data_IF_043925103796
#
_entry.id   IF_043925103796
#
_cell.length_a   1.000
_cell.length_b   1.000
_cell.length_c   1.000
_cell.angle_alpha   90.00
_cell.angle_beta   90.00
_cell.angle_gamma   90.00
#
_symmetry.space_group_name_H-M   'P 1'
#
loop_
_entity.id
_entity.type
_entity.pdbx_description
1 polymer ?
#
# COMPACT_ATOMS: atom_id res chain seq x y z
N UNK A 1 6.00 -27.30 20.05
CA UNK A 1 6.10 -26.58 21.34
C UNK A 1 5.72 -24.97 20.85
N UNK A 2 5.06 -24.28 20.79
CA UNK A 2 4.91 -23.01 20.37
C UNK A 2 4.82 -22.08 21.58
N UNK A 3 5.84 -21.31 21.91
CA UNK A 3 5.95 -20.20 22.46
C UNK A 3 4.96 -19.09 21.98
N UNK A 4 3.93 -19.34 22.43
CA UNK A 4 2.92 -17.70 22.21
C UNK A 4 4.30 -16.99 23.31
N UNK A 5 4.89 -16.07 22.26
CA UNK A 5 5.59 -14.78 22.93
C UNK A 5 4.89 -14.16 23.34
N UNK A 6 3.74 -14.25 24.26
CA UNK A 6 2.82 -12.98 24.98
C UNK A 6 4.50 -12.25 25.50
N UNK A 7 4.16 -10.87 25.17
CA UNK A 7 5.22 -10.03 25.57
C UNK A 7 7.14 -9.64 25.02
N UNK A 8 6.73 -9.98 23.49
CA UNK A 8 8.11 -9.04 23.41
C UNK A 8 6.96 -7.79 22.02
N UNK A 9 6.57 -6.92 23.18
CA UNK A 9 6.32 -5.65 22.32
C UNK A 9 7.32 -4.71 22.06
N UNK A 10 7.57 -4.87 21.28
CA UNK A 10 9.20 -4.09 20.87
C UNK A 10 8.91 -2.58 21.31
N UNK A 11 10.13 -1.91 21.29
CA UNK A 11 9.87 -0.39 21.45
C UNK A 11 9.21 -0.19 20.57
N UNK A 12 8.12 1.24 20.28
CA UNK A 12 8.18 1.91 18.81
C UNK A 12 8.65 2.53 18.06
N UNK A 13 10.51 2.47 18.70
CA UNK A 13 11.44 3.23 17.58
C UNK A 13 12.58 1.76 17.19
N UNK A 14 11.83 0.36 17.64
CA UNK A 14 12.89 -0.69 17.49
C UNK A 14 11.98 -0.65 15.66
N UNK A 15 10.93 -0.69 15.44
CA UNK A 15 10.50 -0.64 14.00
C UNK A 15 10.41 -0.02 13.09
N UNK A 16 10.53 1.57 13.72
CA UNK A 16 11.11 2.61 12.99
C UNK A 16 12.46 2.31 12.13
N UNK A 17 13.34 2.02 13.05
CA UNK A 17 14.44 1.86 12.70
C UNK A 17 14.85 0.17 11.62
N UNK A 18 14.05 -0.49 11.56
CA UNK A 18 13.98 -0.83 10.31
C UNK A 18 14.04 -0.60 8.56
N UNK A 19 13.70 0.85 8.33
CA UNK A 19 14.28 1.42 7.39
C UNK A 19 15.89 1.63 6.99
N UNK A 20 16.63 1.02 7.91
CA UNK A 20 17.99 1.67 7.99
C UNK A 20 18.33 0.03 7.80
N UNK A 21 17.88 -0.90 7.63
CA UNK A 21 17.95 -2.48 7.48
C UNK A 21 19.27 -2.03 6.09
N UNK A 22 20.14 -2.81 5.60
CA UNK A 22 20.78 -3.02 4.42
C UNK A 22 19.44 -3.85 3.91
N UNK A 23 19.62 -4.02 2.20
CA UNK A 23 18.47 -4.11 1.61
C UNK A 23 18.26 -5.53 1.50
N UNK A 24 19.03 -6.34 1.33
CA UNK A 24 19.22 -8.14 1.45
C UNK A 24 18.47 -8.40 2.63
N UNK A 25 18.45 -7.80 3.88
CA UNK A 25 17.66 -7.89 5.27
C UNK A 25 16.71 -7.53 5.48
N UNK A 26 16.25 -6.53 4.25
CA UNK A 26 14.83 -5.95 4.15
C UNK A 26 14.13 -7.52 3.07
N UNK A 27 14.90 -7.60 2.49
CA UNK A 27 13.85 -8.36 1.43
C UNK A 27 13.78 -9.91 2.07
N UNK A 28 14.73 -10.49 3.07
CA UNK A 28 14.27 -11.33 3.94
C UNK A 28 13.31 -11.51 4.76
N UNK A 29 13.26 -9.91 5.47
CA UNK A 29 12.49 -9.60 6.41
C UNK A 29 10.73 -9.89 5.73
N UNK A 30 11.00 -9.41 4.39
CA UNK A 30 10.00 -9.01 3.86
C UNK A 30 9.55 -10.47 3.27
N UNK A 31 10.17 -11.63 3.21
CA UNK A 31 9.41 -13.10 2.84
C UNK A 31 9.23 -13.38 3.89
N UNK A 32 9.96 -13.65 5.07
CA UNK A 32 9.61 -13.78 6.55
C UNK A 32 8.22 -13.45 6.59
N UNK A 33 8.03 -12.02 6.31
CA UNK A 33 6.78 -11.71 6.57
C UNK A 33 5.64 -12.39 5.80
N UNK A 34 5.88 -12.39 4.73
CA UNK A 34 4.91 -13.14 3.72
C UNK A 34 4.35 -14.04 3.89
N UNK A 35 5.78 -15.58 4.50
CA UNK A 35 5.25 -16.31 4.93
C UNK A 35 4.03 -16.77 6.41
N UNK A 36 4.97 -15.96 7.06
CA UNK A 36 4.19 -16.04 8.63
C UNK A 36 2.47 -15.38 8.39
N UNK A 37 2.52 -14.76 7.71
CA UNK A 37 0.72 -14.18 6.92
C UNK A 37 0.00 -15.21 6.62
N UNK A 38 0.92 -15.84 5.69
CA UNK A 38 -0.19 -16.84 4.50
C UNK A 38 -0.26 -17.68 5.98
N UNK A 39 0.64 -18.50 6.40
CA UNK A 39 0.46 -19.35 7.32
C UNK A 39 -0.36 -19.68 8.69
N UNK A 40 -0.50 -18.20 9.27
CA UNK A 40 -1.47 -17.92 9.90
C UNK A 40 -2.63 -17.82 9.41
N UNK A 41 -3.27 -17.16 8.09
CA UNK A 41 -4.51 -17.46 8.02
C UNK A 41 -4.84 -18.58 6.68
N UNK A 42 -3.69 -19.77 6.88
CA UNK A 42 -3.95 -20.90 6.02
C UNK A 42 -4.14 -20.59 4.42
N UNK A 43 -3.47 -19.65 4.28
CA UNK A 43 -3.70 -19.81 2.20
C UNK A 43 -4.57 -18.74 2.24
N UNK A 44 -5.71 -18.23 3.35
CA UNK A 44 -6.52 -17.15 3.28
C UNK A 44 -6.47 -15.71 3.10
N UNK A 45 -5.19 -15.62 2.01
CA UNK A 45 -4.65 -13.77 1.49
C UNK A 45 -4.86 -13.39 0.57
N UNK A 46 -4.91 -12.23 0.00
CA UNK A 46 -4.99 -11.68 -0.97
C UNK A 46 -4.08 -10.66 -1.09
N UNK A 47 -3.44 -10.39 -2.30
CA UNK A 47 -2.84 -9.03 -2.79
C UNK A 47 -3.43 -7.93 -3.05
N UNK A 48 -3.65 -6.97 -2.63
CA UNK A 48 -4.18 -5.39 -2.59
C UNK A 48 -3.72 -4.81 -3.38
N UNK A 49 -4.22 -5.55 -4.79
CA UNK A 49 -3.15 -4.10 -6.33
C UNK A 49 -3.66 -3.52 -6.72
N UNK A 50 -2.95 -1.77 -6.73
CA UNK A 50 -3.03 -0.77 -7.27
C UNK A 50 -2.75 -0.81 -8.73
N UNK A 51 -1.69 -1.27 -9.18
CA UNK A 51 -1.16 -0.85 -10.69
C UNK A 51 -0.37 -0.30 -10.62
N UNK A 52 0.44 0.67 -8.84
CA UNK A 52 1.44 1.18 -8.64
C UNK A 52 2.54 0.80 -8.69
N UNK A 53 3.85 1.13 -8.74
CA UNK A 53 4.68 0.23 -8.58
C UNK A 53 5.13 -0.35 -7.58
N UNK A 54 4.69 0.08 -6.08
CA UNK A 54 4.88 -0.52 -5.05
C UNK A 54 3.88 -1.42 -4.24
N UNK A 55 2.72 -1.73 -5.29
CA UNK A 55 1.79 -2.94 -5.31
C UNK A 55 2.50 -3.53 -6.11
N UNK A 56 2.77 -3.39 -7.33
CA UNK A 56 3.29 -4.27 -8.57
C UNK A 56 4.47 -5.26 -7.60
N UNK A 57 5.61 -4.29 -7.01
CA UNK A 57 7.14 -4.89 -6.42
C UNK A 57 6.58 -5.83 -5.09
N UNK A 58 5.32 -5.14 -4.39
CA UNK A 58 4.56 -6.62 -3.76
C UNK A 58 4.36 -7.78 -4.14
N UNK A 59 3.16 -8.12 -4.89
CA UNK A 59 3.01 -8.90 -5.82
C UNK A 59 3.79 -9.77 -6.16
N UNK A 60 5.00 -9.07 -7.14
CA UNK A 60 5.93 -10.01 -7.35
C UNK A 60 6.85 -10.51 -6.59
N UNK A 61 7.00 -10.06 -5.27
CA UNK A 61 7.69 -10.39 -3.98
C UNK A 61 6.72 -11.68 -3.52
N UNK A 62 5.44 -11.46 -3.17
CA UNK A 62 4.25 -12.89 -2.65
C UNK A 62 4.57 -13.47 -3.78
N UNK A 63 4.80 -13.67 -4.85
CA UNK A 63 4.50 -14.48 -5.78
C UNK A 63 5.96 -15.39 -6.36
N UNK A 64 6.86 -14.52 -5.78
CA UNK A 64 8.56 -15.52 -5.76
C UNK A 64 8.04 -16.39 -4.27
N UNK A 65 7.38 -15.71 -3.27
CA UNK A 65 7.42 -16.19 -2.27
C UNK A 65 6.51 -17.62 -1.80
N UNK A 66 5.40 -17.21 -2.57
CA UNK A 66 4.60 -18.27 -1.80
C UNK A 66 3.69 -18.96 -3.53
N UNK A 67 4.04 -18.39 -4.83
CA UNK A 67 3.24 -18.53 -5.92
C UNK A 67 2.76 -17.65 -6.99
N UNK A 68 1.97 -18.93 -7.94
CA UNK A 68 1.12 -17.69 -8.50
C UNK A 68 -0.30 -17.75 -8.02
N UNK A 69 -0.83 -18.95 -6.96
CA UNK A 69 -2.28 -18.62 -6.74
C UNK A 69 -2.94 -17.42 -5.32
N UNK A 70 -2.36 -16.91 -4.91
CA UNK A 70 -2.56 -16.17 -4.38
C UNK A 70 -3.46 -14.96 -5.41
N UNK A 71 -4.80 -14.39 -5.13
CA UNK A 71 -5.22 -13.67 -5.87
C UNK A 71 -4.57 -11.69 -5.95
N UNK A 72 -4.28 -11.02 -7.14
CA UNK A 72 -3.88 -9.33 -7.05
C UNK A 72 -5.49 -9.33 -7.26
N UNK A 73 -6.00 -8.81 -6.22
CA UNK A 73 -7.19 -8.17 -6.09
C UNK A 73 -7.28 -6.47 -6.42
N UNK A 74 -7.51 -5.56 -7.40
CA UNK A 74 -7.66 -4.74 -8.12
C UNK A 74 -8.38 -4.34 -7.82
N UNK A 75 -8.87 -3.01 -7.23
CA UNK A 75 -10.41 -2.34 -7.11
C UNK A 75 -10.52 -1.27 -8.23
N UNK A 76 -11.15 -1.65 -9.34
CA UNK A 76 -11.42 -0.25 -10.21
C UNK A 76 -12.71 0.47 -9.70
N UNK A 77 -12.38 1.62 -9.62
CA UNK A 77 -12.86 2.81 -9.27
C UNK A 77 -13.67 3.45 -10.39
N UNK A 78 -13.46 3.26 -11.72
CA UNK A 78 -13.56 4.23 -12.67
C UNK A 78 -13.22 5.63 -13.07
N UNK A 79 -11.81 5.95 -11.82
CA UNK A 79 -11.04 6.81 -11.74
C UNK A 79 -9.51 6.79 -12.25
N UNK A 80 -9.10 5.42 -12.31
CA UNK A 80 -7.60 5.20 -12.59
C UNK A 80 -7.63 5.62 -14.26
N UNK A 81 -6.50 5.90 -14.79
CA UNK A 81 -5.92 6.05 -15.91
C UNK A 81 -6.00 4.79 -16.82
N UNK A 82 -6.71 4.81 -17.85
CA UNK A 82 -6.53 3.77 -18.78
C UNK A 82 -5.69 2.61 -18.73
N UNK A 83 -4.49 3.41 -18.91
CA UNK A 83 -3.19 2.57 -19.22
C UNK A 83 -3.06 2.34 -17.50
N UNK A 84 -3.43 2.43 -16.39
CA UNK A 84 -3.08 1.80 -15.23
C UNK A 84 -4.35 0.91 -15.14
N UNK A 85 -5.40 0.12 -15.59
CA UNK A 85 -6.14 -0.23 -15.59
C UNK A 85 -5.47 -1.56 -16.54
N UNK A 86 -5.41 -1.09 -17.90
CA UNK A 86 -4.63 -1.99 -18.68
C UNK A 86 -3.41 -2.91 -18.01
N UNK A 87 -2.53 -2.30 -17.97
CA UNK A 87 -1.56 -2.70 -16.43
C UNK A 87 -1.77 -3.82 -15.87
N UNK A 88 -2.88 -3.27 -14.63
CA UNK A 88 -3.47 -3.90 -13.86
C UNK A 88 -4.18 -5.58 -14.09
N UNK A 89 -4.71 -5.49 -15.40
CA UNK A 89 -5.19 -6.56 -15.66
C UNK A 89 -4.30 -6.94 -16.75
N UNK A 90 -2.97 -7.06 -16.47
CA UNK A 90 -1.66 -7.71 -17.23
C UNK A 90 -1.18 -8.68 -15.80
N UNK A 91 -1.55 -8.46 -14.84
CA UNK A 91 -1.22 -9.43 -13.29
C UNK A 91 -2.03 -10.60 -13.77
N UNK A 92 -2.96 -11.10 -14.73
CA UNK A 92 -3.67 -12.17 -14.77
C UNK A 92 -2.54 -13.30 -15.64
N UNK A 93 -2.01 -12.55 -16.92
CA UNK A 93 -1.34 -13.68 -17.36
C UNK A 93 0.20 -13.99 -16.58
N UNK A 94 0.03 -13.77 -15.32
CA UNK A 94 1.33 -14.61 -14.28
C UNK A 94 0.97 -15.06 -12.99
N UNK A 95 -0.71 -14.90 -12.79
CA UNK A 95 -1.05 -15.45 -11.61
C UNK A 95 -2.75 -15.34 -11.67
N UNK A 96 -3.42 -15.50 -10.54
CA UNK A 96 -4.32 -15.27 -9.74
C UNK A 96 -4.70 -13.84 -10.05
N UNK A 97 -5.71 -13.70 -10.44
CA UNK A 97 -6.55 -11.47 -10.73
C UNK A 97 -7.79 -12.16 -10.65
N UNK A 98 -8.35 -10.57 -9.25
CA UNK A 98 -9.57 -10.64 -9.33
C UNK A 98 -10.33 -8.66 -9.34
N UNK A 99 -10.83 -8.99 -10.23
CA UNK A 99 -10.95 -7.40 -10.00
C UNK A 99 -12.77 -6.92 -9.44
N UNK A 100 -12.71 -6.29 -8.20
CA UNK A 100 -13.84 -5.27 -7.73
C UNK A 100 -14.09 -4.35 -7.92
N UNK A 101 -15.18 -3.56 -7.62
CA UNK A 101 -16.20 -2.29 -8.09
C UNK A 101 -16.72 -1.85 -7.17
N UNK A 102 -16.60 -0.57 -7.05
CA UNK A 102 -18.05 0.24 -6.12
C UNK A 102 -18.91 -0.25 -6.76
N UNK A 103 -19.80 -0.24 -5.80
CA UNK A 103 -21.86 -0.30 -6.02
C UNK A 103 -22.11 0.77 -6.66
N UNK A 104 -21.62 2.14 -6.71
CA UNK A 104 -21.66 3.43 -6.77
C UNK A 104 -20.63 3.99 -7.99
N UNK A 105 -21.07 5.00 -9.01
CA UNK A 105 -20.57 5.29 -9.92
C UNK A 105 -19.63 6.52 -9.00
N UNK A 106 -18.67 7.35 -9.62
CA UNK A 106 -18.46 7.95 -8.78
C UNK A 106 -18.88 9.51 -8.86
N UNK A 107 -20.20 10.14 -9.98
CA UNK A 107 -20.99 11.05 -10.14
C UNK A 107 -21.58 10.85 -8.48
N UNK A 108 -22.70 10.01 -8.43
CA UNK A 108 -23.37 9.54 -7.11
C UNK A 108 -22.58 9.75 -6.09
N UNK A 109 -21.49 9.10 -5.60
CA UNK A 109 -20.35 9.61 -4.31
C UNK A 109 -20.48 11.13 -4.54
N UNK A 110 -19.98 11.66 -5.26
CA UNK A 110 -19.96 13.17 -4.95
C UNK A 110 -21.12 13.87 -4.69
N UNK A 111 -22.20 13.79 -5.13
CA UNK A 111 -23.49 14.41 -4.87
C UNK A 111 -24.16 13.63 -3.89
N UNK A 112 -23.63 12.76 -3.38
CA UNK A 112 -24.21 11.53 -1.80
C UNK A 112 -23.53 12.21 -0.71
N UNK A 113 -22.15 11.72 -0.90
CA UNK A 113 -20.80 12.01 0.14
C UNK A 113 -20.58 12.84 -0.13
N UNK A 114 -20.19 14.09 -1.07
CA UNK A 114 -19.04 15.04 -1.15
C UNK A 114 -17.70 14.49 -1.63
N UNK A 115 -16.99 15.73 -1.99
CA UNK A 115 -15.81 15.76 -2.57
C UNK A 115 -14.44 16.01 -1.49
N UNK A 116 -13.42 15.73 -1.81
CA UNK A 116 -12.38 16.17 -0.53
C UNK A 116 -11.67 17.42 -1.31
N UNK A 117 -12.22 18.40 -1.05
CA UNK A 117 -12.06 20.10 -1.79
C UNK A 117 -10.61 20.11 -0.63
N UNK A 118 -9.61 21.10 -0.94
CA UNK A 118 -8.63 21.22 -0.36
C UNK A 118 -7.74 19.87 0.01
N UNK A 119 -8.60 19.55 0.86
CA UNK A 119 -7.44 18.03 1.19
C UNK A 119 -8.12 17.14 1.95
N UNK A 120 -7.64 15.85 2.29
CA UNK A 120 -8.33 14.34 2.67
C UNK A 120 -8.66 15.32 4.15
N UNK A 121 -7.63 15.69 4.89
CA UNK A 121 -7.51 16.25 6.42
C UNK A 121 -8.77 17.17 6.57
N UNK A 122 -8.54 18.40 5.60
CA UNK A 122 -9.37 19.13 6.16
C UNK A 122 -10.91 19.25 5.74
N UNK A 123 -11.16 18.16 4.72
CA UNK A 123 -12.23 18.18 4.52
C UNK A 123 -12.87 17.05 5.60
N UNK A 124 -11.90 16.13 5.91
CA UNK A 124 -12.36 15.43 7.23
C UNK A 124 -13.05 16.40 8.25
N UNK A 125 -12.32 17.39 8.70
CA UNK A 125 -12.75 18.30 9.85
C UNK A 125 -13.89 18.98 9.14
N UNK A 126 -13.90 19.67 7.81
CA UNK A 126 -15.25 20.23 7.19
C UNK A 126 -16.73 19.19 7.85
N UNK A 127 -16.53 18.34 7.17
CA UNK A 127 -17.41 16.98 7.62
C UNK A 127 -18.05 17.32 8.92
N UNK A 128 -16.68 17.24 9.82
CA UNK A 128 -16.83 16.74 10.82
C UNK A 128 -17.82 18.38 11.96
N UNK A 129 -17.18 19.56 11.38
CA UNK A 129 -18.16 20.30 11.96
C UNK A 129 -19.39 20.60 11.53
N UNK A 130 -19.85 20.15 10.51
CA UNK A 130 -20.95 20.17 9.49
C UNK A 130 -21.85 19.57 10.04
N UNK A 131 -21.71 17.71 10.06
CA UNK A 131 -22.36 16.77 10.02
C UNK A 131 -22.10 16.05 11.58
N UNK A 132 -21.09 16.45 11.96
CA UNK A 132 -21.03 15.91 13.49
C UNK A 132 -21.42 15.73 14.67
N UNK A 133 -21.96 15.12 15.71
CA UNK A 133 -22.29 15.44 17.01
C UNK A 133 -20.94 15.99 17.96
N UNK A 134 -20.99 17.40 17.69
CA UNK A 134 -19.17 17.46 18.65
C UNK A 134 -20.49 18.17 19.93
N UNK A 135 -19.09 17.93 20.77
CA UNK A 135 -19.31 18.83 22.07
C UNK A 135 -18.46 20.23 21.86
N UNK A 136 -19.20 21.23 22.48
CA UNK A 136 -18.66 22.74 22.51
C UNK A 136 -17.35 22.34 22.80
N UNK A 137 -16.72 22.21 23.51
CA UNK A 137 -15.53 21.75 23.89
C UNK A 137 -14.51 21.42 22.29
N UNK A 138 -15.22 20.69 21.78
CA UNK A 138 -14.31 19.73 20.52
C UNK A 138 -14.73 20.83 19.48
N UNK A 139 -15.57 21.27 19.18
CA UNK A 139 -16.32 21.71 18.20
C UNK A 139 -15.64 23.75 17.96
N UNK A 140 -14.79 23.89 19.24
CA UNK A 140 -14.54 25.25 19.65
C UNK A 140 -12.38 24.85 19.20
N UNK A 141 -12.17 23.75 19.87
CA UNK A 141 -11.13 23.04 19.13
C UNK A 141 -10.89 22.71 17.79
N UNK A 142 -11.39 22.23 17.01
CA UNK A 142 -11.88 22.19 15.50
C UNK A 142 -11.67 24.02 14.90
N UNK A 143 -12.19 24.61 15.48
CA UNK A 143 -12.31 26.16 14.86
C UNK A 143 -10.65 27.35 15.28
N UNK A 144 -10.51 26.88 16.46
CA UNK A 144 -9.76 28.02 17.00
C UNK A 144 -9.00 26.99 17.63
N UNK A 145 -8.84 26.15 17.52
CA UNK A 145 -7.36 25.23 18.51
C UNK A 145 -7.86 25.68 20.26
N UNK A 146 -6.98 24.92 21.07
CA UNK A 146 -7.39 25.07 22.82
C UNK A 146 -5.62 25.03 23.23
N UNK A 147 -5.46 24.77 24.40
CA UNK A 147 -4.40 24.34 25.08
C UNK A 147 -3.22 23.16 24.66
N UNK A 148 -4.14 22.56 23.88
CA UNK A 148 -3.19 21.18 23.26
C UNK A 148 -3.09 21.86 21.59
N UNK A 149 -2.92 23.14 21.66
CA UNK A 149 -2.34 23.61 20.48
C UNK A 149 -3.25 23.59 18.90
N UNK A 150 -3.03 23.97 17.92
CA UNK A 150 -3.62 23.94 16.55
C UNK A 150 -3.90 23.06 15.75
N UNK A 151 -3.08 21.86 15.71
CA UNK A 151 -2.90 21.13 14.96
C UNK A 151 -4.19 19.85 14.43
N UNK A 152 -5.29 20.20 15.35
CA UNK A 152 -6.34 19.31 15.17
C UNK A 152 -6.93 20.88 13.81
N UNK A 153 -6.81 21.61 14.21
CA UNK A 153 -7.92 23.10 13.61
C UNK A 153 -7.79 23.12 12.45
N UNK A 154 -8.81 23.24 11.92
CA UNK A 154 -9.47 23.59 10.59
C UNK A 154 -8.37 25.14 10.31
N UNK A 155 -7.71 25.62 9.69
CA UNK A 155 -7.51 26.68 9.35
C UNK A 155 -8.18 27.70 9.24
N UNK A 156 -7.95 28.75 9.09
CA UNK A 156 -8.75 30.20 9.21
C UNK A 156 -9.67 30.21 7.86
N UNK A 157 -8.35 30.49 6.68
CA UNK A 157 -8.48 30.53 5.85
C UNK A 157 -9.59 29.55 5.16
N UNK A 158 -9.66 28.35 5.22
CA UNK A 158 -10.80 26.93 5.25
C UNK A 158 -12.04 27.37 5.55
N UNK A 159 -11.73 28.08 6.66
CA UNK A 159 -13.56 27.81 7.70
C UNK A 159 -15.05 28.37 6.70
N UNK A 160 -14.71 28.86 5.88
CA UNK A 160 -15.61 29.57 5.05
C UNK A 160 -16.13 28.86 4.01
N UNK A 161 -15.66 27.59 3.88
CA UNK A 161 -15.92 26.60 3.38
C UNK A 161 -16.92 25.10 4.12
N UNK A 162 -17.36 25.51 5.43
CA UNK A 162 -18.24 25.08 6.31
C UNK A 162 -19.43 25.50 5.96
N UNK A 163 -20.08 26.60 5.50
CA UNK A 163 -21.11 27.11 4.80
C UNK A 163 -21.09 26.76 3.15
N UNK A 164 -20.49 25.82 2.53
CA UNK A 164 -20.55 25.95 1.24
C UNK A 164 -21.18 25.24 0.45
N UNK A 165 -22.27 25.36 -0.48
CA UNK A 165 -23.39 25.10 -0.79
C UNK A 165 -23.33 23.45 -1.38
N UNK A 166 -22.34 23.29 -1.12
CA UNK A 166 -22.06 21.62 -1.55
C UNK A 166 -21.10 20.56 -0.53
N UNK A 167 -21.22 18.90 -0.85
CA UNK A 167 -20.63 18.52 0.39
C UNK A 167 -19.25 18.25 0.10
N UNK A 168 -18.68 18.48 1.21
CA UNK A 168 -17.09 18.51 0.96
C UNK A 168 -16.65 17.67 2.33
N UNK A 169 -16.11 16.17 1.97
CA UNK A 169 -15.73 15.14 2.84
C UNK A 169 -14.90 14.22 2.33
N UNK A 170 -13.87 13.67 3.61
CA UNK A 170 -13.71 12.20 2.89
C UNK A 170 -14.03 11.19 2.54
N UNK A 171 -15.07 10.86 2.72
CA UNK A 171 -16.12 9.61 3.01
C UNK A 171 -15.70 8.98 1.21
N UNK A 172 -15.59 9.92 -0.06
CA UNK A 172 -15.61 9.28 -1.37
C UNK A 172 -14.18 8.07 -1.34
N UNK A 173 -13.25 8.31 -0.93
CA UNK A 173 -12.39 6.95 -0.67
C UNK A 173 -13.21 5.62 -0.24
N UNK A 174 -13.85 5.93 0.87
CA UNK A 174 -14.49 4.33 1.74
C UNK A 174 -15.52 4.67 0.94
N UNK A 175 -15.92 5.59 0.18
CA UNK A 175 -17.27 4.31 -0.63
C UNK A 175 -16.34 3.48 -1.92
N UNK A 176 -15.38 4.36 -2.54
CA UNK A 176 -14.85 4.02 -3.84
C UNK A 176 -14.07 3.13 -3.53
N UNK A 177 -13.03 2.79 -2.83
CA UNK A 177 -12.04 2.44 -2.46
C UNK A 177 -12.09 1.08 -0.77
N UNK A 178 -12.45 1.48 0.04
CA UNK A 178 -12.54 1.03 1.30
C UNK A 178 -13.55 0.11 1.01
N UNK A 179 -14.62 0.36 1.29
CA UNK A 179 -16.09 -0.80 0.95
C UNK A 179 -15.57 -1.71 -0.20
N UNK A 180 -15.28 -1.77 -1.21
CA UNK A 180 -15.68 -3.08 -2.17
C UNK A 180 -14.46 -3.62 -0.98
N UNK A 181 -13.11 -3.58 -0.61
CA UNK A 181 -12.00 -4.49 -0.21
C UNK A 181 -12.73 -5.19 1.50
N UNK A 182 -13.65 -4.15 1.95
CA UNK A 182 -14.63 -4.75 3.21
C UNK A 182 -15.43 -6.15 2.84
N UNK A 183 -16.26 -5.60 1.16
CA UNK A 183 -17.11 -6.59 1.19
C UNK A 183 -16.17 -7.89 0.47
N UNK A 184 -15.49 -7.94 -0.26
CA UNK A 184 -14.29 -8.81 -0.73
C UNK A 184 -14.07 -9.92 0.35
N UNK A 185 -13.47 -9.09 1.72
CA UNK A 185 -12.80 -9.94 2.51
C UNK A 185 -14.20 -10.95 3.41
N UNK A 186 -15.60 -10.15 3.41
CA UNK A 186 -16.37 -10.85 4.10
C UNK A 186 -16.84 -11.60 3.48
N UNK A 187 -16.77 -11.82 2.21
CA UNK A 187 -17.74 -12.81 1.01
C UNK A 187 -16.37 -13.98 0.91
N UNK A 188 -15.38 -13.41 0.88
CA UNK A 188 -14.45 -14.58 1.03
C UNK A 188 -12.97 -15.22 1.88
N UNK A 189 -13.56 -13.94 3.07
CA UNK A 189 -12.43 -14.63 4.12
C UNK A 189 -11.12 -14.80 4.58
N UNK A 190 -10.58 -13.82 3.02
CA UNK A 190 -9.19 -13.49 2.92
C UNK A 190 -8.44 -12.49 3.43
N UNK A 191 -7.40 -12.13 3.88
CA UNK A 191 -7.11 -11.31 4.47
C UNK A 191 -5.51 -10.56 3.93
N UNK A 192 -5.36 -8.92 3.34
CA UNK A 192 -4.67 -8.67 2.88
C UNK A 192 -3.25 -8.34 2.67
N UNK A 193 -2.09 -8.74 2.14
CA UNK A 193 -0.85 -7.76 1.32
C UNK A 193 -1.49 -6.30 1.63
N UNK A 194 -0.84 -5.52 1.30
CA UNK A 194 -0.80 -3.99 1.51
C UNK A 194 0.74 -3.36 1.26
N UNK A 195 0.85 -2.77 -0.07
CA UNK A 195 2.01 -2.37 -0.50
C UNK A 195 2.23 -0.70 0.16
N UNK A 196 2.53 -0.52 1.11
CA UNK A 196 3.16 1.06 1.89
C UNK A 196 4.38 0.83 2.86
N UNK A 197 4.82 1.44 2.11
CA UNK A 197 6.29 1.98 3.20
C UNK A 197 6.54 3.07 4.27
N UNK A 198 7.16 2.94 5.25
CA UNK A 198 7.25 3.79 5.67
C UNK A 198 7.72 5.41 5.75
N UNK A 199 8.62 5.17 3.85
CA UNK A 199 8.77 6.17 3.53
C UNK A 199 8.07 7.62 3.00
N UNK A 200 6.60 6.65 2.57
CA UNK A 200 5.83 7.32 2.14
C UNK A 200 5.36 8.97 2.85
N UNK A 201 5.15 8.61 3.96
CA UNK A 201 4.40 10.04 4.94
C UNK A 201 5.28 9.49 6.37
N UNK A 202 5.36 10.66 7.07
CA UNK A 202 5.11 10.88 8.73
C UNK A 202 4.02 9.93 9.13
N UNK A 203 3.38 9.83 8.66
CA UNK A 203 1.81 9.05 8.84
C UNK A 203 2.26 7.80 9.13
N UNK A 204 2.56 7.00 7.73
CA UNK A 204 3.31 6.07 7.62
C UNK A 204 4.09 5.43 8.46
N UNK A 205 5.21 6.55 8.58
CA UNK A 205 6.56 5.79 9.98
C UNK A 205 5.73 6.07 10.70
N UNK A 206 4.56 6.44 11.67
CA UNK A 206 4.13 6.66 12.80
C UNK A 206 3.59 5.60 12.95
N UNK A 207 2.85 4.96 11.82
CA UNK A 207 1.95 3.63 11.92
C UNK A 207 2.43 2.48 12.04
N UNK A 208 4.14 2.42 11.29
CA UNK A 208 4.34 1.25 10.96
C UNK A 208 5.61 1.27 12.28
N UNK A 209 5.50 2.00 12.82
CA UNK A 209 6.48 2.06 14.40
C UNK A 209 5.56 1.61 15.07
N UNK A 210 3.71 1.65 15.23
CA UNK A 210 3.96 1.07 16.05
C UNK A 210 2.70 -0.52 16.23
N UNK A 211 2.19 -0.56 14.86
CA UNK A 211 2.28 -1.96 14.43
C UNK A 211 2.71 -2.62 13.96
N UNK A 212 4.44 -2.28 13.58
CA UNK A 212 4.89 -3.07 12.12
C UNK A 212 4.48 -3.61 11.01
N UNK A 213 4.93 -4.97 10.71
CA UNK A 213 4.54 -5.48 9.88
C UNK A 213 3.38 -6.16 9.63
N UNK A 214 3.35 -7.64 10.18
CA UNK A 214 2.01 -7.91 10.45
C UNK A 214 1.09 -7.86 11.39
N UNK A 215 -0.17 -7.17 11.14
CA UNK A 215 -1.31 -6.95 12.24
C UNK A 215 -2.59 -7.73 12.08
N UNK A 216 -2.33 -8.81 13.33
CA UNK A 216 -3.34 -10.01 13.04
C UNK A 216 -4.84 -9.40 13.81
N UNK A 217 -4.51 -8.42 14.60
CA UNK A 217 -5.78 -8.13 15.22
C UNK A 217 -6.62 -6.48 15.30
N UNK A 218 -7.59 -6.52 15.71
CA UNK A 218 -7.95 -5.28 15.93
C UNK A 218 -8.85 -4.30 14.84
N UNK A 219 -8.88 -3.05 14.64
CA UNK A 219 -9.74 -2.18 13.43
C UNK A 219 -8.82 -2.72 12.08
N UNK A 220 -7.81 -3.02 11.95
CA UNK A 220 -6.76 -2.83 10.86
C UNK A 220 -5.88 -3.73 10.64
N UNK A 221 -6.42 -5.11 10.31
CA UNK A 221 -5.92 -6.28 9.99
C UNK A 221 -5.51 -6.54 8.34
N UNK A 222 -3.87 -6.34 8.35
CA UNK A 222 -3.03 -6.28 7.52
C UNK A 222 -1.80 -6.72 7.28
N UNK A 223 -1.01 -7.47 5.86
CA UNK A 223 0.49 -7.36 6.35
C UNK A 223 1.05 -6.43 5.47
N UNK A 224 1.80 -5.71 5.78
CA UNK A 224 2.61 -4.45 5.05
C UNK A 224 4.01 -4.91 4.99
N UNK A 225 4.41 -6.40 3.81
CA UNK A 225 5.48 -6.44 3.68
C UNK A 225 7.45 -5.42 3.55
N UNK A 226 6.26 -4.46 2.84
CA UNK A 226 7.06 -3.44 2.63
C UNK A 226 7.18 -2.21 3.12
N UNK A 227 7.00 -2.22 4.30
CA UNK A 227 7.23 -1.77 5.39
C UNK A 227 8.22 -0.82 5.62
N UNK A 228 9.38 -1.76 5.83
CA UNK A 228 10.80 -1.20 6.01
C UNK A 228 11.57 -0.58 4.57
N UNK A 229 11.02 -0.49 3.73
CA UNK A 229 11.33 -0.21 2.33
C UNK A 229 11.67 1.47 2.27
N UNK A 230 12.65 1.65 1.69
CA UNK A 230 12.45 2.79 1.09
C UNK A 230 11.98 3.27 -0.26
N UNK A 231 12.28 4.21 -1.01
CA UNK A 231 11.73 4.65 -2.16
C UNK A 231 13.18 3.63 -3.23
N UNK A 232 13.88 3.86 -2.63
CA UNK A 232 15.44 3.21 -3.60
C UNK A 232 15.40 1.94 -3.31
N UNK A 233 14.60 0.93 -2.46
CA UNK A 233 14.73 -0.59 -2.02
C UNK A 233 13.87 -0.64 -3.24
N UNK A 234 12.46 -0.34 -3.50
CA UNK A 234 11.37 -0.55 -4.15
C UNK A 234 11.75 -0.62 -5.29
N UNK A 235 12.82 0.90 -6.21
CA UNK A 235 13.16 1.15 -7.37
C UNK A 235 14.20 0.45 -7.57
N UNK A 236 15.22 -0.18 -6.68
CA UNK A 236 16.34 -1.49 -7.16
C UNK A 236 15.11 -2.85 -7.00
N UNK A 237 14.59 -3.37 -6.19
CA UNK A 237 13.86 -4.01 -6.90
C UNK A 237 13.01 -4.54 -8.33
N UNK A 238 12.17 -2.95 -8.71
CA UNK A 238 11.78 -3.38 -9.45
C UNK A 238 13.07 -3.46 -10.54
N UNK A 239 14.37 -2.76 -10.89
CA UNK A 239 14.95 -2.68 -11.52
C UNK A 239 15.84 -4.61 -11.70
N UNK A 240 16.20 -4.88 -10.57
CA UNK A 240 16.62 -6.02 -10.49
C UNK A 240 15.66 -7.99 -10.56
N UNK A 241 14.31 -7.37 -10.41
CA UNK A 241 13.63 -8.32 -11.02
C UNK A 241 12.36 -8.20 -11.70
N UNK A 242 12.32 -7.10 -12.15
CA UNK A 242 10.69 -6.61 -13.17
C UNK A 242 11.17 -6.11 -13.99
N UNK A 243 12.88 -5.37 -14.39
CA UNK A 243 13.16 -5.31 -15.53
C UNK A 243 13.16 -5.69 -16.49
N UNK A 244 13.06 -7.32 -16.88
CA UNK A 244 12.65 -7.88 -18.07
C UNK A 244 11.65 -8.19 -18.76
N UNK A 245 10.50 -7.64 -17.79
CA UNK A 245 8.66 -7.53 -18.17
C UNK A 245 8.90 -6.46 -18.79
N UNK A 246 10.01 -5.58 -18.52
CA UNK A 246 9.56 -4.19 -19.66
C UNK A 246 10.92 -4.01 -20.57
N UNK A 247 11.46 -5.47 -20.56
CA UNK A 247 11.94 -5.86 -21.66
C UNK A 247 11.27 -6.87 -22.63
N UNK A 248 10.07 -7.46 -22.70
CA UNK A 248 9.61 -8.11 -23.55
C UNK A 248 10.11 -9.70 -23.05
N UNK A 249 8.95 -10.01 -22.51
CA UNK A 249 8.85 -11.83 -22.77
C UNK A 249 9.95 -12.69 -23.01
N UNK A 250 10.45 -12.95 -22.19
CA UNK A 250 11.54 -13.92 -21.91
C UNK A 250 11.55 -15.12 -20.27
N UNK A 251 11.16 -16.21 -20.35
CA UNK A 251 11.67 -17.28 -20.30
C UNK A 251 12.99 -17.58 -19.23
N UNK A 252 13.42 -18.30 -18.21
CA UNK A 252 12.45 -19.29 -17.96
C UNK A 252 13.52 -19.83 -16.10
N UNK A 253 12.57 -20.19 -15.08
CA UNK A 253 12.77 -21.25 -14.29
C UNK A 253 14.44 -20.01 -13.51
N UNK A 254 14.15 -20.34 -12.55
CA UNK A 254 14.94 -20.23 -11.12
C UNK A 254 15.52 -21.93 -11.15
N UNK A 255 16.85 -21.45 -11.33
CA UNK A 255 17.51 -22.46 -10.76
C UNK A 255 19.27 -21.91 -11.22
N UNK A 256 20.25 -21.72 -9.79
CA UNK A 256 20.97 -22.16 -9.46
C UNK A 256 21.76 -21.06 -8.24
N UNK A 257 21.91 -22.06 -7.10
CA UNK A 257 22.85 -21.91 -6.07
C UNK A 257 24.54 -21.34 -6.46
N UNK A 258 24.92 -20.56 -6.32
CA UNK A 258 26.67 -19.84 -6.35
C UNK A 258 27.68 -21.11 -7.20
N UNK A 259 28.53 -20.50 -7.91
CA UNK A 259 30.42 -20.92 -7.42
C UNK A 259 30.54 -20.03 -8.56
N UNK A 260 31.71 -19.49 -8.10
CA UNK A 260 33.00 -19.34 -8.79
C UNK A 260 33.85 -18.31 -10.09
N UNK A 261 34.71 -17.80 -10.09
CA UNK A 261 35.06 -16.47 -11.41
C UNK A 261 35.36 -16.88 -12.56
N UNK A 262 35.67 -16.16 -13.34
CA UNK A 262 35.84 -15.82 -14.82
C UNK A 262 37.79 -16.36 -14.86
N UNK A 263 38.33 -16.52 -15.98
CA UNK A 263 38.33 -15.67 -17.38
C UNK A 263 38.32 -16.37 -18.56
N UNK A 264 38.44 -15.10 -19.58
CA UNK A 264 39.85 -15.77 -20.88
C UNK A 264 38.77 -16.51 -21.97
N UNK A 265 38.68 -15.62 -23.85
CA UNK A 265 39.31 -14.61 -23.89
C UNK A 265 38.78 -14.08 -25.54
N UNK A 266 39.91 -12.96 -25.08
CA UNK A 266 40.30 -12.17 -26.69
C UNK A 266 39.03 -11.43 -27.24
N UNK A 267 39.33 -9.96 -27.58
CA UNK A 267 39.68 -8.95 -29.10
C UNK A 267 39.03 -9.40 -30.05
N UNK A 268 38.16 -8.54 -30.28
CA UNK A 268 38.54 -7.58 -31.81
C UNK A 268 37.91 -6.15 -31.40
N UNK A 269 38.34 -4.93 -31.32
CA UNK A 269 39.24 -4.09 -31.69
C UNK A 269 37.87 -3.38 -33.02
N UNK A 270 38.01 -2.03 -32.50
CA UNK A 270 37.40 -0.77 -33.27
C UNK A 270 36.67 -1.12 -34.65
N UNK A 271 35.60 -0.11 -34.63
CA UNK A 271 35.47 0.73 -35.72
C UNK A 271 34.29 1.74 -35.27
N UNK A 272 35.04 3.10 -35.22
CA UNK A 272 34.02 4.23 -35.67
C UNK A 272 34.33 4.87 -36.52
N UNK A 273 32.92 5.42 -37.08
CA UNK A 273 33.59 5.38 -38.21
C UNK A 273 32.61 4.96 -39.11
N UNK A 274 31.02 6.17 -39.95
CA UNK A 274 30.35 6.02 -41.18
C UNK A 274 29.25 4.88 -41.05
N UNK A 275 28.19 5.25 -41.00
CA UNK A 275 26.87 6.11 -41.74
C UNK A 275 26.21 7.24 -40.27
#
# INVERSE_FOLDING_TARGET
MYIQNKELKYQEWAYAQRKYLPYEEKVKLAIRRIQEWDEYWDGMVYVSFSGGLDSTVLLALVRMTLGSKIPAVFCNTGLEYPEIVAFARKAKYHGAYEEIRPEKNFRQVILEEGYPVISKENASKIRKLRHGNLSPRYRNYLLNGDERGKFGMLPKKWQKYIHAPFEISDRCCDVMKKKPFLKYVKQTGRYPYIGISQDESFRRAHQYSKTGCNVYDGSTIKSQPLGPWTKQDILRFAYEHLGEELRMHVLRFWHYRRTGAEPISANAVNLSEKI
#
